data_IF_258042896474
#
_entry.id   IF_258042896474
#
_cell.length_a   1.000
_cell.length_b   1.000
_cell.length_c   1.000
_cell.angle_alpha   90.00
_cell.angle_beta   90.00
_cell.angle_gamma   90.00
#
_symmetry.space_group_name_H-M   'P 1'
#
loop_
_entity.id
_entity.type
_entity.pdbx_description
1 polymer ?
#
# COMPACT_ATOMS: atom_id res chain seq x y z
N UNK A 1 -17.79 5.43 -12.78
CA UNK A 1 -18.32 4.79 -11.68
C UNK A 1 -17.86 5.08 -10.64
N UNK A 2 -17.51 5.04 -9.06
CA UNK A 2 -16.31 4.87 -7.85
C UNK A 2 -17.00 3.65 -7.50
N UNK A 3 -16.60 3.32 -6.12
CA UNK A 3 -17.18 2.16 -5.38
C UNK A 3 -18.32 2.96 -4.45
N UNK A 4 -18.23 4.33 -4.07
CA UNK A 4 -19.24 4.87 -3.02
C UNK A 4 -20.71 5.21 -4.39
N UNK A 5 -20.49 5.14 -5.47
CA UNK A 5 -21.72 5.50 -6.12
C UNK A 5 -22.60 3.97 -6.11
N UNK A 6 -22.20 2.70 -5.45
CA UNK A 6 -22.68 1.42 -5.72
C UNK A 6 -23.36 1.35 -4.26
N UNK A 7 -24.98 0.78 -4.39
CA UNK A 7 -25.61 0.63 -2.83
C UNK A 7 -25.14 -0.40 -2.64
N UNK A 8 -24.79 -0.63 -1.20
CA UNK A 8 -24.53 -1.94 -0.58
C UNK A 8 -24.76 -3.04 -0.93
N UNK A 9 -26.09 -3.43 -1.18
CA UNK A 9 -26.76 -4.45 -2.14
C UNK A 9 -26.06 -4.92 -3.47
N UNK A 10 -26.19 -3.85 -4.55
CA UNK A 10 -25.11 -3.73 -5.38
C UNK A 10 -23.74 -4.39 -5.50
N UNK A 11 -22.74 -3.78 -4.43
CA UNK A 11 -22.06 -4.38 -4.20
C UNK A 11 -21.80 -6.17 -3.91
N UNK A 12 -22.46 -6.27 -2.99
CA UNK A 12 -22.45 -7.31 -2.64
C UNK A 12 -22.79 -8.27 -3.91
N UNK A 13 -24.19 -7.97 -4.73
CA UNK A 13 -24.37 -8.62 -5.89
C UNK A 13 -23.72 -8.94 -6.87
N UNK A 14 -22.47 -7.61 -7.19
CA UNK A 14 -21.53 -7.94 -8.60
C UNK A 14 -20.28 -8.65 -7.63
N UNK A 15 -19.86 -8.58 -6.27
CA UNK A 15 -19.54 -9.42 -6.02
C UNK A 15 -19.84 -10.68 -5.97
N UNK A 16 -20.54 -10.96 -5.40
CA UNK A 16 -21.35 -12.20 -5.36
C UNK A 16 -21.45 -13.40 -7.26
N UNK A 17 -21.62 -12.31 -8.06
CA UNK A 17 -21.90 -12.83 -9.41
C UNK A 17 -20.91 -12.52 -9.74
N UNK A 18 -20.89 -11.49 -11.45
CA UNK A 18 -19.79 -11.76 -12.03
C UNK A 18 -18.40 -11.12 -11.73
N UNK A 19 -18.32 -10.41 -10.79
CA UNK A 19 -16.93 -9.65 -10.10
C UNK A 19 -17.29 -8.23 -10.43
N UNK A 20 -16.84 -7.33 -8.90
CA UNK A 20 -16.18 -6.06 -8.83
C UNK A 20 -15.01 -5.62 -9.93
N UNK A 21 -14.84 -5.07 -11.13
CA UNK A 21 -13.07 -4.75 -11.73
C UNK A 21 -13.14 -3.37 -10.69
N UNK A 22 -12.25 -3.34 -9.48
CA UNK A 22 -11.59 -2.45 -8.54
C UNK A 22 -10.25 -1.88 -9.40
N UNK A 23 -10.54 -0.66 -9.72
CA UNK A 23 -9.11 -0.28 -10.65
C UNK A 23 -8.36 0.59 -9.00
N UNK A 24 -7.00 0.17 -8.89
CA UNK A 24 -6.22 0.62 -8.21
C UNK A 24 -5.11 0.91 -8.67
N UNK A 25 -4.84 2.18 -9.24
CA UNK A 25 -3.24 2.83 -10.03
C UNK A 25 -3.79 2.04 -10.89
N UNK A 26 -2.31 1.96 -12.27
CA UNK A 26 -2.95 1.21 -13.16
C UNK A 26 -3.32 -0.32 -13.66
N UNK A 27 -3.29 -0.96 -12.29
CA UNK A 27 -4.37 -2.36 -12.18
C UNK A 27 -5.64 -2.35 -12.16
N UNK A 28 -6.15 -3.22 -12.24
CA UNK A 28 -7.71 -3.49 -12.37
C UNK A 28 -7.73 -4.71 -11.53
N UNK A 29 -8.51 -5.01 -10.64
CA UNK A 29 -8.65 -6.59 -9.82
C UNK A 29 -10.24 -6.99 -10.24
N UNK A 30 -10.25 -7.80 -11.04
CA UNK A 30 -11.65 -8.67 -10.86
C UNK A 30 -12.04 -9.13 -9.31
N UNK A 31 -12.79 -9.34 -8.39
CA UNK A 31 -12.67 -9.18 -7.22
C UNK A 31 -13.80 -9.96 -6.76
N UNK A 32 -13.99 -11.61 -6.76
CA UNK A 32 -15.14 -11.94 -6.45
C UNK A 32 -15.24 -12.47 -5.05
N UNK A 33 -16.31 -12.10 -4.39
CA UNK A 33 -16.56 -13.09 -2.85
C UNK A 33 -17.93 -12.92 -2.84
N UNK A 34 -18.66 -13.84 -1.72
CA UNK A 34 -19.58 -13.87 -0.81
C UNK A 34 -19.77 -13.51 0.39
N UNK A 35 -18.09 -12.97 0.97
CA UNK A 35 -18.11 -12.93 2.01
C UNK A 35 -18.76 -11.41 2.87
N UNK A 36 -19.55 -10.94 3.81
CA UNK A 36 -19.76 -10.10 3.83
C UNK A 36 -18.92 -8.69 4.18
N UNK A 37 -17.68 -9.75 4.89
CA UNK A 37 -16.27 -8.76 4.95
C UNK A 37 -15.67 -8.03 4.31
N UNK A 38 -16.05 -8.69 3.35
CA UNK A 38 -15.20 -8.64 1.84
C UNK A 38 -15.86 -7.34 1.54
N UNK A 39 -17.34 -7.71 1.14
CA UNK A 39 -17.72 -6.28 0.67
C UNK A 39 -17.71 -4.58 1.56
N UNK A 40 -17.81 -4.90 2.81
CA UNK A 40 -17.81 -4.38 3.74
C UNK A 40 -16.77 -3.19 3.67
N UNK A 41 -15.39 -4.36 3.75
CA UNK A 41 -13.85 -3.79 3.77
C UNK A 41 -13.88 -3.09 2.44
N UNK A 42 -14.37 -3.50 1.15
CA UNK A 42 -14.38 -2.59 -0.19
C UNK A 42 -14.86 -1.29 -0.01
N UNK A 43 -15.93 -1.21 0.91
CA UNK A 43 -16.98 -0.47 0.72
C UNK A 43 -16.20 1.10 1.51
N UNK A 44 -15.89 0.30 2.54
CA UNK A 44 -15.09 1.19 3.47
C UNK A 44 -13.93 1.81 2.97
N UNK A 45 -12.61 1.32 2.44
CA UNK A 45 -11.54 1.36 2.16
C UNK A 45 -11.27 1.80 0.44
N UNK A 46 -11.89 1.53 -0.44
CA UNK A 46 -12.31 1.76 -1.76
C UNK A 46 -13.52 2.57 -2.26
N UNK A 47 -13.73 2.83 -1.10
CA UNK A 47 -15.41 4.00 -1.97
C UNK A 47 -14.82 5.22 -2.98
N UNK A 48 -13.39 6.10 -2.72
CA UNK A 48 -13.32 6.53 -3.77
C UNK A 48 -12.54 6.11 -5.19
N UNK A 49 -12.72 4.90 -5.50
CA UNK A 49 -11.82 3.76 -6.16
C UNK A 49 -12.64 3.85 -7.49
N UNK A 50 -12.21 3.72 -8.68
CA UNK A 50 -13.28 3.88 -9.84
C UNK A 50 -13.35 2.31 -9.94
N UNK A 51 -14.63 1.59 -10.13
CA UNK A 51 -14.87 0.60 -10.92
C UNK A 51 -15.53 0.59 -12.36
N UNK A 52 -14.43 -0.46 -12.84
CA UNK A 52 -14.36 -0.32 -14.71
C UNK A 52 -15.22 -1.07 -14.70
N UNK A 53 -16.09 -1.25 -15.76
CA UNK A 53 -17.19 -2.13 -16.47
C UNK A 53 -16.91 -3.51 -16.78
N UNK A 54 -18.10 -4.12 -17.15
CA UNK A 54 -17.63 -5.46 -16.82
C UNK A 54 -17.47 -6.83 -17.79
N UNK A 55 -16.93 -5.83 -19.02
CA UNK A 55 -16.57 -6.42 -19.95
C UNK A 55 -15.04 -5.43 -20.52
N UNK A 56 -14.47 -4.82 -19.79
CA UNK A 56 -13.08 -4.30 -20.29
C UNK A 56 -12.35 -5.52 -19.99
N UNK A 57 -10.91 -5.15 -19.67
CA UNK A 57 -9.83 -5.95 -18.46
C UNK A 57 -9.64 -5.65 -17.73
N UNK A 58 -9.31 -7.12 -17.11
CA UNK A 58 -9.08 -6.98 -15.61
C UNK A 58 -7.43 -7.56 -15.45
N UNK A 59 -6.43 -6.94 -14.64
CA UNK A 59 -4.83 -8.06 -14.79
C UNK A 59 -5.28 -8.78 -14.43
N UNK A 60 -5.79 -9.11 -12.75
CA UNK A 60 -6.09 -9.96 -11.60
C UNK A 60 -7.55 -10.93 -11.87
N UNK A 61 -7.71 -12.12 -11.99
CA UNK A 61 -8.85 -12.62 -11.67
C UNK A 61 -9.08 -13.15 -10.05
N UNK A 62 -9.59 -12.56 -8.79
CA UNK A 62 -9.18 -12.76 -7.35
C UNK A 62 -10.50 -13.33 -6.75
N UNK A 63 -10.38 -14.75 -6.43
CA UNK A 63 -11.90 -14.95 -5.73
C UNK A 63 -11.38 -15.28 -3.70
N UNK A 64 -12.27 -14.50 -3.15
CA UNK A 64 -12.06 -14.65 -1.91
C UNK A 64 -13.42 -15.56 -1.89
N UNK A 65 -13.07 -16.86 -1.04
CA UNK A 65 -14.03 -18.07 -0.61
C UNK A 65 -13.95 -18.74 0.36
N UNK A 66 -14.94 -19.25 1.62
CA UNK A 66 -15.23 -19.36 2.40
C UNK A 66 -15.20 -21.40 1.98
N UNK A 67 -14.56 -22.24 2.36
CA UNK A 67 -14.48 -23.24 2.46
C UNK A 67 -15.87 -24.34 2.03
N UNK A 68 -15.77 -25.33 1.53
CA UNK A 68 -17.56 -26.15 0.98
C UNK A 68 -17.55 -27.19 1.83
N UNK A 69 -16.64 -27.00 3.33
CA UNK A 69 -16.81 -28.31 4.13
C UNK A 69 -17.61 -27.86 4.88
N UNK A 70 -18.15 -28.93 5.81
CA UNK A 70 -19.07 -28.48 7.09
C UNK A 70 -17.87 -28.23 8.13
N UNK A 71 -16.35 -28.11 7.98
CA UNK A 71 -15.72 -27.56 9.26
C UNK A 71 -15.67 -25.55 9.05
N UNK A 72 -16.51 -25.33 7.97
CA UNK A 72 -16.83 -23.87 8.07
C UNK A 72 -17.68 -23.34 9.56
N UNK A 73 -18.35 -24.45 9.76
CA UNK A 73 -18.97 -24.07 11.54
C UNK A 73 -18.12 -24.04 12.56
N UNK A 74 -17.07 -25.14 12.48
CA UNK A 74 -16.31 -24.96 13.37
C UNK A 74 -14.98 -24.15 13.63
N UNK A 75 -14.50 -24.35 12.66
CA UNK A 75 -13.29 -22.67 12.58
C UNK A 75 -13.53 -22.22 11.38
N UNK A 76 -14.41 -21.03 10.76
CA UNK A 76 -14.61 -20.44 9.60
C UNK A 76 -12.87 -20.00 9.15
N UNK A 77 -12.91 -20.19 7.69
CA UNK A 77 -11.92 -19.99 7.18
C UNK A 77 -12.19 -19.55 5.71
N UNK A 78 -10.94 -18.42 5.07
CA UNK A 78 -11.32 -17.95 4.33
C UNK A 78 -9.82 -18.39 3.18
N UNK A 79 -10.23 -18.72 2.01
CA UNK A 79 -9.19 -19.02 0.59
C UNK A 79 -9.33 -17.84 -0.41
N UNK A 80 -7.87 -17.33 -0.54
CA UNK A 80 -7.87 -16.48 -1.64
C UNK A 80 -7.67 -17.42 -3.11
N UNK A 81 -7.99 -17.23 -3.76
CA UNK A 81 -7.35 -17.69 -5.07
C UNK A 81 -7.59 -16.75 -6.56
N UNK A 82 -5.98 -16.62 -7.18
CA UNK A 82 -5.62 -16.49 -8.38
C UNK A 82 -5.78 -17.27 -9.30
N UNK A 83 -6.87 -16.88 -10.34
CA UNK A 83 -7.11 -17.85 -11.66
C UNK A 83 -7.63 -19.43 -11.30
N UNK A 84 -8.36 -19.38 -9.64
CA UNK A 84 -8.49 -20.84 -9.43
C UNK A 84 -7.49 -21.27 -8.81
N UNK A 85 -6.30 -20.86 -8.66
CA UNK A 85 -5.48 -21.83 -8.17
C UNK A 85 -5.44 -20.94 -6.63
N UNK A 86 -4.82 -21.19 -5.41
CA UNK A 86 -4.65 -20.96 -3.89
C UNK A 86 -3.18 -20.91 -3.82
N UNK A 87 -2.17 -19.33 -4.03
CA UNK A 87 -1.27 -19.20 -3.61
C UNK A 87 -1.01 -19.08 -2.10
N UNK A 88 -1.64 -18.97 -1.45
CA UNK A 88 -1.55 -19.26 0.52
C UNK A 88 -2.44 -20.01 0.68
N UNK A 89 -2.03 -20.61 2.14
CA UNK A 89 -2.90 -21.10 3.02
C UNK A 89 -3.87 -20.74 3.49
N UNK A 90 -5.24 -20.81 3.45
CA UNK A 90 -6.62 -20.04 3.98
C UNK A 90 -6.31 -19.56 5.91
N UNK A 91 -6.83 -18.50 5.36
CA UNK A 91 -6.47 -17.59 7.23
C UNK A 91 -7.91 -17.85 7.50
N UNK A 92 -8.14 -17.33 9.13
CA UNK A 92 -9.32 -17.54 9.56
C UNK A 92 -10.26 -16.36 8.96
N UNK A 93 -11.72 -16.78 8.81
CA UNK A 93 -12.37 -16.00 7.86
C UNK A 93 -12.67 -13.96 8.51
N UNK A 94 -12.75 -14.08 9.75
CA UNK A 94 -12.45 -12.36 9.96
C UNK A 94 -11.10 -11.98 9.49
N UNK A 95 -10.47 -12.50 9.29
CA UNK A 95 -8.90 -12.06 8.08
C UNK A 95 -9.48 -11.73 6.79
N UNK A 96 -11.03 -11.93 6.46
CA UNK A 96 -10.91 -12.10 4.52
C UNK A 96 -10.48 -10.84 4.33
N UNK A 97 -10.93 -9.13 5.07
CA UNK A 97 -10.33 -8.61 3.58
C UNK A 97 -8.59 -7.76 3.88
N UNK A 98 -8.11 -8.18 5.30
CA UNK A 98 -6.58 -8.55 5.45
C UNK A 98 -5.81 -9.25 3.85
N UNK A 99 -6.93 -10.53 3.75
CA UNK A 99 -6.38 -11.61 3.20
C UNK A 99 -6.60 -10.77 1.28
N UNK A 100 -7.50 -10.42 1.21
CA UNK A 100 -8.01 -9.50 -0.11
C UNK A 100 -6.54 -8.34 -0.11
N UNK A 101 -6.35 -7.76 0.65
CA UNK A 101 -4.95 -6.79 0.74
C UNK A 101 -4.01 -7.26 0.41
N UNK A 102 -3.60 -8.30 1.21
CA UNK A 102 -2.35 -9.41 0.86
C UNK A 102 -2.51 -9.85 -0.73
N UNK A 103 -3.40 -10.64 -0.71
CA UNK A 103 -3.57 -11.38 -1.98
C UNK A 103 -3.06 -9.85 -3.07
N UNK A 104 -4.09 -8.95 -3.41
CA UNK A 104 -3.57 -8.11 -4.31
C UNK A 104 -2.19 -7.84 -4.68
N UNK A 105 -1.31 -7.38 -3.32
CA UNK A 105 -0.03 -6.92 -3.24
C UNK A 105 1.13 -7.88 -3.71
N UNK A 106 0.52 -9.12 -3.26
CA UNK A 106 1.11 -10.59 -3.84
C UNK A 106 0.96 -10.66 -5.40
N UNK A 107 -0.21 -10.49 -6.06
CA UNK A 107 -0.21 -10.18 -7.75
C UNK A 107 0.21 -9.44 -8.42
N UNK A 108 0.63 -8.59 -7.42
CA UNK A 108 1.20 -6.73 -8.29
C UNK A 108 2.96 -7.54 -8.32
N UNK A 109 3.41 -7.54 -7.16
CA UNK A 109 4.55 -8.00 -6.64
C UNK A 109 5.63 -9.48 -7.75
N UNK A 110 4.50 -10.24 -7.75
CA UNK A 110 5.05 -11.69 -8.18
C UNK A 110 4.62 -11.42 -10.03
N UNK A 111 3.45 -10.56 -10.58
CA UNK A 111 3.49 -10.72 -11.86
C UNK A 111 3.52 -9.21 -12.57
N UNK A 112 3.45 -8.31 -12.01
CA UNK A 112 3.86 -7.09 -12.10
C UNK A 112 5.39 -6.40 -12.52
N UNK A 113 5.95 -7.31 -13.73
CA UNK A 113 7.35 -7.23 -13.73
C UNK A 113 7.67 -6.07 -14.62
N UNK A 114 6.94 -5.62 -15.09
CA UNK A 114 7.09 -4.23 -16.43
C UNK A 114 7.62 -2.92 -15.27
N UNK A 115 6.99 -2.88 -14.07
CA UNK A 115 7.81 -2.07 -12.58
C UNK A 115 9.19 -2.84 -11.97
N UNK A 116 10.06 -1.82 -11.71
CA UNK A 116 11.23 -2.71 -10.63
C UNK A 116 10.36 -1.93 -9.68
N UNK A 117 9.91 -2.92 -8.31
CA UNK A 117 9.62 -2.94 -7.14
C UNK A 117 9.62 -2.93 -6.32
N UNK A 118 9.64 -1.95 -5.11
CA UNK A 118 10.46 -1.98 -4.19
C UNK A 118 9.46 -1.46 -2.57
N UNK A 119 9.97 -2.70 -1.63
CA UNK A 119 9.20 -2.60 -0.49
C UNK A 119 9.60 -1.10 0.26
N UNK A 120 8.60 -0.15 -0.08
CA UNK A 120 8.42 1.02 0.71
C UNK A 120 7.12 1.67 0.29
N UNK A 121 7.29 2.45 1.48
CA UNK A 121 6.16 3.75 1.14
C UNK A 121 6.46 4.95 0.43
N UNK A 122 5.64 5.12 -0.25
CA UNK A 122 6.20 6.72 -1.01
C UNK A 122 4.56 7.13 -0.93
N UNK A 123 4.62 8.67 -0.67
CA UNK A 123 4.07 9.95 -0.42
C UNK A 123 4.28 11.15 -1.50
N UNK A 124 3.78 11.73 -2.31
CA UNK A 124 4.74 13.10 -2.81
C UNK A 124 3.95 14.68 -2.37
N UNK A 125 4.82 15.37 -2.46
CA UNK A 125 4.37 16.59 -2.50
C UNK A 125 5.22 17.51 -3.67
N UNK A 126 3.86 18.31 -4.05
CA UNK A 126 4.58 19.59 -5.28
C UNK A 126 4.98 18.74 -6.50
N UNK A 127 4.90 17.49 -6.82
CA UNK A 127 5.48 16.87 -7.94
C UNK A 127 6.35 15.64 -7.82
N UNK A 128 7.03 15.82 -5.96
CA UNK A 128 8.80 15.13 -5.85
C UNK A 128 7.78 13.87 -4.46
N UNK A 129 8.35 12.97 -5.00
CA UNK A 129 8.36 11.68 -4.20
C UNK A 129 9.30 11.61 -3.23
N UNK A 130 9.21 11.48 -1.95
CA UNK A 130 9.41 10.96 -0.86
C UNK A 130 9.47 9.24 -0.76
N UNK A 131 10.36 8.40 -0.87
CA UNK A 131 10.48 7.27 -0.48
C UNK A 131 10.55 6.45 0.25
N UNK A 132 10.32 5.99 1.09
CA UNK A 132 10.88 5.32 2.57
C UNK A 132 11.01 3.84 2.45
N UNK A 133 12.36 3.32 2.13
CA UNK A 133 12.72 2.13 2.27
C UNK A 133 12.80 1.66 3.63
N UNK A 134 11.92 0.60 3.85
CA UNK A 134 12.37 -0.15 5.29
C UNK A 134 12.09 -1.54 5.24
N UNK A 135 12.88 -2.29 6.51
CA UNK A 135 12.56 -3.53 6.76
C UNK A 135 10.85 -3.53 7.57
N UNK A 136 10.26 -4.48 7.39
CA UNK A 136 9.11 -4.22 8.71
C UNK A 136 9.58 -4.16 9.99
N UNK A 137 8.60 -3.07 10.58
CA UNK A 137 8.57 -2.79 11.95
C UNK A 137 9.20 -1.61 12.16
N UNK A 138 9.68 -1.24 11.30
CA UNK A 138 10.71 0.07 11.28
C UNK A 138 9.57 1.22 11.27
N UNK A 139 8.57 1.33 12.04
CA UNK A 139 7.50 2.71 11.75
C UNK A 139 7.23 3.20 10.12
N UNK A 140 7.63 2.71 9.30
CA UNK A 140 7.10 2.99 8.00
C UNK A 140 5.82 3.63 7.35
N UNK A 141 5.43 2.57 7.88
CA UNK A 141 3.83 2.90 7.66
C UNK A 141 2.66 3.75 8.64
N UNK A 142 3.41 3.79 10.04
CA UNK A 142 3.04 5.16 10.72
C UNK A 142 3.39 6.25 10.07
N UNK A 143 5.10 6.29 9.53
CA UNK A 143 5.31 7.46 9.22
C UNK A 143 4.57 8.31 7.44
N UNK A 144 4.21 7.08 7.13
CA UNK A 144 3.14 7.81 5.76
C UNK A 144 1.58 7.96 5.95
N UNK A 145 1.76 7.36 7.30
CA UNK A 145 -0.05 7.35 7.88
C UNK A 145 0.19 9.11 8.24
N UNK A 146 1.04 9.36 8.80
CA UNK A 146 1.32 10.60 9.74
C UNK A 146 1.60 12.21 8.05
N UNK A 147 2.21 11.77 7.20
CA UNK A 147 2.85 12.34 6.36
C UNK A 147 1.08 12.75 5.54
N UNK A 148 0.43 11.33 5.34
CA UNK A 148 -0.59 11.49 4.45
C UNK A 148 -1.91 12.43 4.91
N UNK A 149 -1.98 12.49 6.33
CA UNK A 149 -2.39 13.20 7.25
C UNK A 149 -2.63 14.80 7.39
N UNK A 150 -1.46 15.29 7.10
CA UNK A 150 -0.89 15.96 6.66
C UNK A 150 -0.74 16.86 5.40
N UNK A 151 -1.64 16.48 4.77
CA UNK A 151 -1.42 16.75 3.08
C UNK A 151 -0.59 16.80 1.77
N UNK A 152 0.12 15.46 2.75
CA UNK A 152 1.30 14.75 1.59
C UNK A 152 0.43 14.11 0.61
N UNK A 153 0.58 13.13 -0.20
CA UNK A 153 -0.45 12.87 -1.35
C UNK A 153 0.08 11.31 -1.20
N UNK A 154 -0.46 10.21 -0.79
CA UNK A 154 -0.30 8.85 -0.90
C UNK A 154 -0.31 8.64 -2.64
N UNK A 155 1.10 7.64 -2.53
CA UNK A 155 1.19 7.07 -3.75
C UNK A 155 1.24 5.26 -3.35
N UNK A 156 1.58 5.14 -2.22
CA UNK A 156 2.03 3.45 -2.01
C UNK A 156 2.35 3.44 -0.43
N UNK A 157 1.61 2.66 0.74
CA UNK A 157 1.99 1.58 1.73
C UNK A 157 3.29 1.25 1.96
N UNK A 158 3.01 0.13 0.81
CA UNK A 158 4.06 -1.12 0.63
C UNK A 158 4.80 -1.44 -0.95
N UNK A 159 4.09 -0.76 -1.69
CA UNK A 159 4.92 -1.35 -2.90
C UNK A 159 5.03 -0.43 -3.97
N UNK A 160 6.78 0.33 -3.40
CA UNK A 160 7.18 1.66 -4.63
C UNK A 160 7.17 1.09 -5.91
N UNK A 161 6.14 1.48 -7.24
CA UNK A 161 6.56 0.86 -8.35
C UNK A 161 7.41 1.71 -9.02
N UNK A 162 8.59 1.33 -9.58
CA UNK A 162 8.93 2.40 -10.40
C UNK A 162 8.59 1.65 -11.34
N UNK A 163 8.52 3.01 -12.97
CA UNK A 163 8.84 2.45 -14.19
C UNK A 163 10.27 2.63 -14.54
N UNK A 164 10.76 1.73 -15.15
CA UNK A 164 12.00 1.67 -15.38
C UNK A 164 12.46 2.70 -16.61
N UNK A 165 11.24 3.03 -17.45
CA UNK A 165 11.18 3.72 -18.92
C UNK A 165 11.51 5.33 -18.94
N UNK A 166 10.83 5.50 -17.39
CA UNK A 166 11.21 7.24 -17.27
C UNK A 166 11.32 7.54 -15.71
N UNK A 167 12.02 6.52 -14.79
CA UNK A 167 12.18 6.44 -13.64
C UNK A 167 11.65 7.14 -12.55
N UNK A 168 10.06 7.67 -13.07
CA UNK A 168 8.94 7.78 -11.96
C UNK A 168 8.22 7.05 -11.13
N UNK A 169 7.77 7.72 -10.19
CA UNK A 169 6.93 5.94 -9.39
C UNK A 169 5.04 6.31 -9.65
N UNK A 170 5.15 5.60 -10.16
CA UNK A 170 3.72 5.10 -10.24
C UNK A 170 2.95 4.68 -9.28
N UNK A 171 1.76 5.93 -9.43
CA UNK A 171 0.36 5.76 -7.93
C UNK A 171 0.01 4.11 -7.36
N UNK A 172 -0.40 3.83 -6.64
CA UNK A 172 -1.08 2.77 -6.10
C UNK A 172 -2.01 2.79 -4.92
N UNK A 173 -2.33 4.12 -4.58
CA UNK A 173 -3.18 4.49 -3.23
C UNK A 173 -4.16 3.78 -2.94
N UNK A 174 -3.61 2.49 -2.28
CA UNK A 174 -4.13 1.40 -1.21
C UNK A 174 -4.38 2.02 0.47
N UNK A 175 -5.29 1.33 0.77
CA UNK A 175 -5.27 1.19 2.22
C UNK A 175 -3.86 0.83 2.72
N UNK A 176 -3.96 1.86 3.73
CA UNK A 176 -2.25 1.82 4.45
C UNK A 176 -2.66 0.78 5.92
N UNK A 177 -1.44 -0.34 6.08
CA UNK A 177 -1.62 -1.40 7.02
C UNK A 177 -1.19 -1.00 8.14
N UNK A 178 -1.87 -0.42 9.49
CA UNK A 178 -1.19 0.17 10.24
C UNK A 178 -1.01 -0.95 11.28
N UNK A 179 -0.30 -1.33 12.82
CA UNK A 179 -0.35 -2.75 13.28
C UNK A 179 0.24 -2.34 14.64
N UNK A 180 -0.19 -2.95 15.65
CA UNK A 180 -0.38 -2.77 17.21
C UNK A 180 -0.55 -1.65 17.54
N UNK A 181 0.26 -0.64 18.18
CA UNK A 181 0.64 0.46 19.11
C UNK A 181 0.18 1.77 17.98
N UNK A 182 0.85 1.19 16.56
CA UNK A 182 0.12 2.12 15.26
C UNK A 182 -0.70 2.53 14.96
N UNK A 183 -1.60 1.49 15.67
CA UNK A 183 -3.28 1.83 15.35
C UNK A 183 -3.18 3.41 16.51
N UNK A 184 -3.61 3.33 17.15
CA UNK A 184 -3.88 4.23 18.58
C UNK A 184 -2.89 5.24 18.07
N UNK A 185 -1.55 5.15 18.24
CA UNK A 185 -0.74 6.37 17.41
C UNK A 185 -1.42 6.95 16.48
N UNK A 186 -1.97 6.93 15.02
CA UNK A 186 -2.42 7.34 14.21
C UNK A 186 -4.04 7.68 14.32
N UNK A 187 -4.51 7.08 15.09
CA UNK A 187 -5.99 7.49 15.52
C UNK A 187 -6.23 8.75 16.41
N UNK A 188 -5.05 9.13 17.32
CA UNK A 188 -4.72 10.45 18.03
C UNK A 188 -4.33 11.51 17.67
N UNK A 189 -3.40 11.15 16.29
CA UNK A 189 -2.66 12.32 15.46
C UNK A 189 -3.81 12.34 14.21
N UNK A 190 -4.33 11.53 13.94
CA UNK A 190 -5.29 12.00 12.86
C UNK A 190 -6.87 11.48 13.24
N UNK A 191 -7.55 11.72 14.09
CA UNK A 191 -8.64 11.23 14.55
C UNK A 191 -9.94 11.52 13.26
N UNK A 192 -9.85 12.34 12.40
CA UNK A 192 -10.46 12.15 10.97
C UNK A 192 -10.32 10.73 10.10
N UNK A 193 -9.23 10.18 10.59
CA UNK A 193 -9.08 9.39 9.69
C UNK A 193 -9.73 8.01 9.75
N UNK A 194 -10.63 7.37 9.16
CA UNK A 194 -11.10 6.02 8.95
C UNK A 194 -10.45 5.12 9.02
N UNK A 195 -11.54 3.88 9.61
CA UNK A 195 -10.23 2.94 9.92
C UNK A 195 -11.59 1.73 9.84
N UNK A 196 -11.19 0.60 9.57
CA UNK A 196 -11.93 -0.64 9.86
C UNK A 196 -11.52 -0.92 11.24
N UNK A 197 -12.71 -1.65 12.28
CA UNK A 197 -12.08 -2.96 13.37
C UNK A 197 -10.15 -3.36 12.95
N UNK A 198 -9.89 -3.58 14.43
CA UNK A 198 -9.08 -3.79 14.40
C UNK A 198 -8.81 -5.38 14.73
N UNK A 199 -8.46 -5.88 13.97
CA UNK A 199 -8.39 -7.82 13.86
C UNK A 199 -6.73 -8.36 14.66
N UNK A 200 -7.27 -8.79 15.62
CA UNK A 200 -6.42 -9.50 16.79
C UNK A 200 -6.13 -10.75 15.79
N UNK A 201 -4.74 -11.65 16.25
CA UNK A 201 -4.52 -12.89 16.55
C UNK A 201 -3.83 -13.12 14.79
N UNK A 202 -3.38 -11.80 14.05
CA UNK A 202 -2.70 -11.97 12.57
C UNK A 202 -1.48 -12.08 12.94
N UNK A 203 -0.56 -13.14 11.90
CA UNK A 203 0.59 -13.53 11.90
C UNK A 203 2.12 -12.04 12.15
N UNK A 204 0.78 -11.10 11.73
CA UNK A 204 1.67 -9.87 11.79
C UNK A 204 0.88 -9.14 13.16
N UNK A 205 0.55 -9.81 14.12
CA UNK A 205 0.07 -8.70 15.11
C UNK A 205 -1.56 -8.38 15.18
N UNK A 206 -1.87 -7.60 15.76
CA UNK A 206 -3.24 -6.69 15.33
C UNK A 206 -3.04 -5.74 14.51
N UNK A 207 -4.00 -5.66 13.25
CA UNK A 207 -3.66 -5.06 12.27
C UNK A 207 -5.39 -4.18 12.42
N UNK A 208 -5.02 -3.04 11.42
CA UNK A 208 -6.05 -2.38 10.96
C UNK A 208 -5.83 -1.15 9.83
N UNK A 209 -6.74 -1.19 8.85
CA UNK A 209 -6.23 -0.27 7.37
C UNK A 209 -6.73 0.97 7.41
N UNK A 210 -5.88 2.18 7.32
CA UNK A 210 -7.00 2.83 7.18
C UNK A 210 -7.26 3.42 5.34
N UNK A 211 -8.35 3.83 5.37
CA UNK A 211 -8.73 4.59 4.18
C UNK A 211 -7.55 5.33 3.71
N UNK A 212 -7.19 5.21 2.77
CA UNK A 212 -6.37 6.38 1.82
C UNK A 212 -7.12 7.78 1.73
N UNK A 213 -6.53 8.78 1.68
CA UNK A 213 -7.53 10.21 1.34
C UNK A 213 -8.17 10.10 -0.48
N UNK A 214 -8.92 10.17 -0.05
CA UNK A 214 -9.60 10.22 -1.73
C UNK A 214 -8.97 11.11 -2.69
N UNK A 215 -8.56 12.50 -2.47
CA UNK A 215 -7.76 13.54 -3.21
C UNK A 215 -6.19 12.58 -3.72
N UNK A 216 -6.13 11.27 -2.94
CA UNK A 216 -4.77 10.74 -3.62
C UNK A 216 -5.24 9.57 -4.44
N UNK A 217 -6.45 8.71 -4.49
CA UNK A 217 -7.45 8.18 -5.67
C UNK A 217 -7.84 8.94 -6.78
N UNK A 218 -8.09 9.66 -6.59
CA UNK A 218 -8.17 10.85 -7.43
C UNK A 218 -7.16 11.01 -8.77
N UNK A 219 -6.12 11.27 -8.32
CA UNK A 219 -4.54 11.31 -9.14
C UNK A 219 -4.04 10.16 -9.11
N UNK A 220 -4.67 9.03 -8.44
CA UNK A 220 -3.64 7.74 -8.97
C UNK A 220 -2.98 7.32 -10.86
N UNK A 221 -3.71 7.97 -11.11
CA UNK A 221 -3.04 8.42 -12.97
C UNK A 221 -1.61 9.30 -12.96
N UNK A 222 -1.25 10.49 -11.84
CA UNK A 222 -0.23 11.64 -12.22
C UNK A 222 1.20 10.36 -11.69
N UNK A 223 1.99 9.77 -11.99
CA UNK A 223 2.96 9.62 -11.34
C UNK A 223 4.12 10.99 -11.01
N UNK A 224 4.87 10.40 -9.84
CA UNK A 224 5.64 11.53 -9.85
C UNK A 224 7.43 11.17 -9.22
N UNK A 225 8.03 12.34 -9.68
CA UNK A 225 9.54 12.54 -9.30
C UNK A 225 10.17 11.87 -8.40
N UNK A 226 10.87 11.34 -8.59
CA UNK A 226 11.94 10.76 -7.20
C UNK A 226 12.11 11.92 -6.71
N UNK A 227 12.13 12.48 -5.43
CA UNK A 227 12.69 14.13 -4.77
C UNK A 227 14.12 13.19 -4.01
N UNK A 228 13.18 12.29 -2.71
CA UNK A 228 13.87 12.18 -1.30
C UNK A 228 13.22 10.51 -1.64
N UNK A 229 14.86 10.12 -0.77
CA UNK A 229 15.07 8.44 -0.12
C UNK A 229 15.67 8.30 1.31
N UNK A 230 14.83 8.36 1.67
CA UNK A 230 15.13 8.40 3.40
C UNK A 230 14.80 7.22 4.46
N UNK A 231 15.68 6.80 4.41
CA UNK A 231 16.00 5.71 5.66
C UNK A 231 14.92 5.99 7.61
N UNK A 232 13.55 5.68 7.10
CA UNK A 232 13.30 5.81 8.79
C UNK A 232 13.63 5.43 9.66
N UNK A 233 13.78 5.38 10.84
CA UNK A 233 13.79 4.67 11.99
C UNK A 233 13.25 5.44 13.36
N UNK A 234 11.78 4.84 13.44
CA UNK A 234 11.37 5.03 14.77
C UNK A 234 12.34 4.81 16.17
N UNK A 235 12.57 5.31 17.21
CA UNK A 235 12.92 5.45 17.95
C UNK A 235 12.41 6.02 19.72
N UNK A 236 11.69 5.33 20.34
CA UNK A 236 11.24 5.70 21.79
C UNK A 236 12.03 6.91 22.31
N UNK A 237 11.30 8.30 22.55
CA UNK A 237 12.58 9.07 23.43
C UNK A 237 13.40 10.08 22.50
N UNK A 238 13.92 9.29 21.53
CA UNK A 238 15.11 10.01 20.29
C UNK A 238 14.59 11.35 19.81
N UNK A 239 15.34 12.06 19.93
CA UNK A 239 15.82 13.51 19.36
C UNK A 239 15.01 13.67 17.80
N UNK A 240 14.63 13.95 17.05
CA UNK A 240 14.51 14.08 15.72
C UNK A 240 15.45 14.58 15.17
N UNK A 241 16.29 13.32 13.96
CA UNK A 241 17.22 14.16 13.12
C UNK A 241 17.02 13.78 12.07
N UNK A 242 17.54 14.63 10.98
CA UNK A 242 17.88 14.00 9.56
C UNK A 242 19.03 14.02 9.25
N UNK A 243 19.77 13.08 8.67
CA UNK A 243 21.44 12.86 8.59
C UNK A 243 21.51 13.08 6.58
N UNK A 244 22.51 13.66 6.01
CA UNK A 244 22.66 12.96 4.48
C UNK A 244 23.44 11.29 4.77
N UNK A 245 22.81 10.88 3.80
CA UNK A 245 22.83 9.45 3.80
C UNK A 245 23.69 9.05 2.67
N UNK A 246 25.42 8.45 2.53
CA UNK A 246 25.78 8.29 1.20
C UNK A 246 24.81 7.33 0.24
N UNK A 247 24.94 8.02 -0.94
CA UNK A 247 23.92 7.55 -2.47
C UNK A 247 24.39 6.12 -2.52
N UNK A 248 25.65 5.64 -2.72
CA UNK A 248 25.77 4.03 -2.69
C UNK A 248 25.01 3.49 -1.69
N UNK A 249 25.01 3.92 -0.32
CA UNK A 249 24.37 3.11 0.84
C UNK A 249 23.11 3.27 0.42
N UNK A 250 22.51 4.32 -0.06
CA UNK A 250 20.71 4.28 -0.69
C UNK A 250 20.75 3.17 -1.19
N UNK A 251 21.39 3.41 -2.47
CA UNK A 251 20.96 2.30 -3.65
C UNK A 251 21.11 0.76 -3.11
N UNK A 252 22.27 0.26 -2.35
CA UNK A 252 22.01 -0.81 -1.76
C UNK A 252 20.50 -0.82 -0.84
N UNK A 253 20.45 -0.11 0.12
CA UNK A 253 19.28 0.03 0.45
C UNK A 253 18.03 -0.68 -0.14
N UNK A 254 17.97 0.03 -1.33
CA UNK A 254 16.76 0.20 -2.28
C UNK A 254 16.91 -1.26 -2.92
N UNK A 255 18.15 -1.66 -3.65
CA UNK A 255 17.99 -2.63 -3.91
C UNK A 255 17.68 -4.22 -3.21
N UNK A 256 18.29 -3.93 -1.59
CA UNK A 256 17.81 -4.89 -0.56
C UNK A 256 16.37 -5.23 -0.25
N UNK A 257 15.86 -3.84 -0.89
CA UNK A 257 14.23 -4.07 -0.55
C UNK A 257 13.56 -4.33 -1.62
N UNK A 258 14.16 -4.32 -3.16
CA UNK A 258 13.61 -4.81 -4.02
C UNK A 258 12.90 -6.06 -4.42
N UNK A 259 12.01 -6.31 -4.93
CA UNK A 259 11.10 -7.85 -4.39
C UNK A 259 11.71 -8.41 -6.31
N UNK A 260 12.20 -7.49 -7.26
CA UNK A 260 12.52 -8.33 -8.84
C UNK A 260 13.88 -7.61 -9.56
N UNK A 261 14.33 -6.96 -8.48
CA UNK A 261 15.83 -6.79 -8.90
C UNK A 261 16.59 -7.00 -9.73
N UNK A 262 16.93 -8.45 -9.15
CA UNK A 262 17.72 -9.73 -10.39
C UNK A 262 16.60 -10.00 -11.63
N UNK A 263 15.85 -9.98 -11.25
CA UNK A 263 15.05 -10.13 -12.93
C UNK A 263 14.95 -8.97 -14.03
N UNK A 264 14.96 -7.56 -13.30
CA UNK A 264 15.79 -6.51 -14.47
C UNK A 264 16.99 -6.61 -14.34
N UNK A 265 17.80 -6.94 -14.30
CA UNK A 265 19.51 -7.14 -14.27
C UNK A 265 20.14 -5.47 -14.74
N UNK A 266 21.09 -5.52 -15.42
CA UNK A 266 21.28 -3.75 -15.64
C UNK A 266 20.46 -3.13 -16.19
N UNK A 267 19.53 -3.46 -16.14
CA UNK A 267 18.19 -2.02 -15.91
C UNK A 267 17.73 -1.43 -15.09
N UNK A 268 17.48 -2.86 -13.57
CA UNK A 268 17.19 -2.42 -12.75
C UNK A 268 18.16 -1.72 -11.32
N UNK A 269 19.39 -1.94 -11.86
CA UNK A 269 20.57 -0.94 -11.80
C UNK A 269 20.59 0.32 -12.12
N UNK A 270 20.60 0.67 -13.22
CA UNK A 270 20.57 1.78 -14.07
C UNK A 270 19.27 2.92 -13.51
N UNK A 271 18.22 1.82 -13.48
CA UNK A 271 16.82 2.43 -13.23
C UNK A 271 16.74 3.27 -11.43
N UNK A 272 17.91 2.10 -10.57
CA UNK A 272 18.25 2.47 -9.08
C UNK A 272 18.79 3.88 -9.00
N UNK A 273 20.26 3.59 -9.87
CA UNK A 273 21.65 4.79 -9.97
C UNK A 273 20.76 5.93 -10.52
N UNK A 274 19.51 6.28 -11.82
CA UNK A 274 19.01 7.28 -12.18
C UNK A 274 18.36 7.89 -11.28
N UNK A 275 17.36 7.19 -10.13
CA UNK A 275 16.74 7.32 -9.49
C UNK A 275 17.29 8.37 -7.88
N UNK A 276 18.62 7.48 -7.61
CA UNK A 276 19.51 8.06 -6.51
C UNK A 276 20.03 9.14 -7.40
N UNK A 277 20.71 9.15 -8.52
CA UNK A 277 21.29 10.29 -8.54
C UNK A 277 20.31 11.79 -8.39
N UNK A 278 18.87 11.82 -8.92
CA UNK A 278 17.96 12.64 -8.95
C UNK A 278 17.23 12.90 -7.84
N UNK A 279 17.59 12.13 -6.29
CA UNK A 279 17.25 12.39 -5.05
C UNK A 279 17.96 12.50 -3.99
N UNK A 280 17.38 13.21 -2.93
CA UNK A 280 17.93 13.75 -1.96
C UNK A 280 18.22 12.63 -1.32
N UNK A 281 19.74 11.99 -0.30
CA UNK A 281 19.15 10.69 0.32
C UNK A 281 19.27 11.05 1.77
N UNK A 282 18.95 10.47 2.64
CA UNK A 282 19.05 11.10 4.11
C UNK A 282 18.80 9.83 5.39
N UNK A 283 19.23 9.43 6.23
CA UNK A 283 18.40 8.62 7.43
C UNK A 283 18.05 9.59 8.24
N UNK A 284 16.49 9.39 9.06
CA UNK A 284 15.66 10.00 9.42
C UNK A 284 15.64 8.90 10.90
N UNK A 285 15.72 9.66 11.89
CA UNK A 285 15.45 9.03 13.40
C UNK A 285 14.47 9.98 13.93
N UNK A 286 13.11 9.79 14.45
CA UNK A 286 12.04 10.35 15.39
C UNK A 286 11.34 9.54 16.72
N UNK A 287 11.08 10.41 17.10
CA UNK A 287 10.07 9.76 18.07
C UNK A 287 8.16 10.07 18.04
N UNK A 288 8.27 11.44 17.34
CA UNK A 288 6.79 11.87 17.50
C UNK A 288 6.60 12.27 16.06
N UNK A 289 5.42 12.36 15.86
CA UNK A 289 5.05 12.26 13.92
C UNK A 289 5.10 14.00 13.84
N UNK A 290 4.45 14.73 14.82
CA UNK A 290 4.79 16.04 14.55
C UNK A 290 5.72 16.70 13.90
N UNK A 291 6.99 16.56 14.82
CA UNK A 291 8.16 17.12 14.81
C UNK A 291 8.66 16.20 13.13
N UNK A 292 8.46 14.99 13.12
CA UNK A 292 8.33 14.57 11.19
C UNK A 292 7.97 15.09 10.26
N UNK A 293 6.76 15.48 10.71
CA UNK A 293 5.81 15.69 9.26
C UNK A 293 6.30 17.45 9.33
N UNK A 294 6.70 18.30 10.00
CA UNK A 294 7.48 19.67 10.23
C UNK A 294 8.81 19.57 9.57
N UNK A 295 9.93 18.26 9.54
CA UNK A 295 11.10 18.16 8.80
C UNK A 295 10.94 17.95 7.44
N UNK A 296 9.87 16.87 7.13
CA UNK A 296 9.64 16.94 6.01
C UNK A 296 8.97 17.85 4.56
N UNK A 297 8.24 18.79 5.74
CA UNK A 297 7.79 19.62 5.08
C UNK A 297 8.43 20.80 4.54
N UNK A 298 9.84 21.04 5.68
CA UNK A 298 10.97 21.91 5.37
C UNK A 298 11.61 21.48 4.57
N UNK A 299 11.97 20.48 4.02
CA UNK A 299 12.75 19.81 3.40
C UNK A 299 11.88 19.68 2.34
N UNK A 300 10.19 19.45 1.43
CA UNK A 300 9.93 19.33 0.65
C UNK A 300 9.93 21.11 0.25
N UNK A 301 10.09 22.32 0.95
CA UNK A 301 9.77 23.51 0.84
C UNK A 301 11.43 24.06 0.53
N UNK A 302 11.89 23.51 0.70
CA UNK A 302 13.66 24.09 0.25
C UNK A 302 14.05 23.42 -1.52
N UNK A 303 12.91 22.77 -1.75
CA UNK A 303 13.31 21.57 -3.26
C UNK A 303 12.81 22.48 -4.24
#
# INVERSE_FOLDING_TARGET
MIVDDLSSQDLSQCLAGPGLRLRTGPFVAAIRSRLPAVAQGIALHYGAHPVEGADGFADFHVQLAAPRNLRRWLHPQVFFRLDGESPFKPLPADQAFPMLEWGLNWCISNLCHQYLTIHAAVVEKSGKALILPAPPGSGKSTLCAGLIHRGWRLLSDELALIDPASGQLTPLPRPVSLKNESIEVIRRFAPAAVFNPAVHDTTKGTVAHARPPAASVRRADEPARPGWVVLPRFSSGAQTRLTPLPKARALMQLADNAFNYGLHGDRGFETLAGLIENAGCYEFTYSRLEEAVEVFDELAGRA
#
